data_IF_291200375712
#
_entry.id   IF_291200375712
#
_cell.length_a   1.000
_cell.length_b   1.000
_cell.length_c   1.000
_cell.angle_alpha   90.00
_cell.angle_beta   90.00
_cell.angle_gamma   90.00
#
_symmetry.space_group_name_H-M   'P 1'
#
loop_
_entity.id
_entity.type
_entity.pdbx_description
1 polymer ?
#
# COMPACT_ATOMS: atom_id res chain seq x y z
N UNK A 1 -5.61 -3.79 -3.20
CA UNK A 1 -5.31 -3.06 -1.54
C UNK A 1 -3.91 -4.00 -1.31
N UNK A 2 -3.04 -3.50 -1.21
CA UNK A 2 -1.66 -4.45 -0.75
C UNK A 2 -1.15 -3.85 0.48
N UNK A 3 -1.50 -5.09 1.77
CA UNK A 3 -0.93 -4.66 2.73
C UNK A 3 0.58 -5.53 3.28
N UNK A 4 1.58 -4.11 3.64
CA UNK A 4 2.56 -4.57 3.49
C UNK A 4 3.63 -3.77 4.78
N UNK A 5 4.71 -4.20 5.37
CA UNK A 5 5.42 -3.37 5.84
C UNK A 5 6.82 -2.94 5.23
N UNK A 6 6.66 -1.34 4.84
CA UNK A 6 7.23 -0.96 3.78
C UNK A 6 8.98 -1.12 4.66
N UNK A 7 9.40 -1.68 6.10
CA UNK A 7 10.58 -1.93 6.67
C UNK A 7 10.90 -3.18 6.05
N UNK A 8 10.46 -3.74 5.37
CA UNK A 8 10.84 -5.03 4.90
C UNK A 8 10.90 -5.47 3.37
N UNK A 9 11.88 -6.09 3.44
CA UNK A 9 12.44 -6.78 1.97
C UNK A 9 11.82 -6.82 0.97
N UNK A 10 11.08 -8.10 1.79
CA UNK A 10 9.82 -8.96 0.88
C UNK A 10 8.32 -7.76 0.70
N UNK A 11 8.66 -6.48 0.71
CA UNK A 11 7.27 -5.57 0.40
C UNK A 11 7.99 -4.52 -0.91
N UNK A 12 9.33 -4.90 -1.04
CA UNK A 12 10.35 -3.94 -1.92
C UNK A 12 9.32 -3.87 -3.41
N UNK A 13 9.56 -5.49 -3.70
CA UNK A 13 8.86 -5.48 -4.82
C UNK A 13 7.68 -5.52 -5.52
N UNK A 14 6.94 -5.62 -4.65
CA UNK A 14 5.23 -5.43 -4.26
C UNK A 14 5.23 -3.78 -4.68
N UNK A 15 5.62 -2.72 -4.11
CA UNK A 15 5.43 -1.66 -3.83
C UNK A 15 6.44 -0.78 -5.14
N UNK A 16 7.49 -1.48 -6.06
CA UNK A 16 7.94 -0.97 -7.25
C UNK A 16 6.65 -1.33 -8.16
N UNK A 17 6.75 -2.43 -8.25
CA UNK A 17 5.23 -3.40 -9.10
C UNK A 17 3.74 -2.02 -9.41
N UNK A 18 3.78 -1.77 -7.43
CA UNK A 18 2.78 -0.67 -7.65
C UNK A 18 3.26 0.74 -8.15
N UNK A 19 4.24 0.75 -8.10
CA UNK A 19 4.64 2.50 -9.03
C UNK A 19 4.46 1.96 -10.25
N UNK A 20 5.30 1.39 -11.08
CA UNK A 20 5.01 0.52 -12.40
C UNK A 20 3.39 0.35 -12.92
N UNK A 21 3.10 -0.04 -12.56
CA UNK A 21 1.57 0.03 -12.64
C UNK A 21 0.77 1.42 -12.74
N UNK A 22 1.35 2.50 -11.63
CA UNK A 22 0.85 3.83 -11.57
C UNK A 22 1.10 4.48 -13.24
N UNK A 23 2.55 4.33 -13.50
CA UNK A 23 3.58 5.05 -14.33
C UNK A 23 2.97 4.33 -15.63
N UNK A 24 2.26 3.07 -15.53
CA UNK A 24 1.65 3.05 -16.96
C UNK A 24 0.26 2.75 -17.38
N UNK A 25 -0.29 3.74 -16.27
CA UNK A 25 -1.26 4.41 -16.11
C UNK A 25 -2.78 2.84 -16.62
N UNK A 26 -2.33 1.93 -15.61
CA UNK A 26 -2.83 0.46 -15.65
C UNK A 26 -4.78 0.89 -15.39
N UNK A 27 -5.56 0.27 -15.83
CA UNK A 27 -6.78 0.35 -15.44
C UNK A 27 -7.15 -0.70 -13.79
N UNK A 28 -6.40 -0.04 -12.87
CA UNK A 28 -6.39 -0.63 -11.75
C UNK A 28 -6.63 0.55 -10.88
N UNK A 29 -7.25 0.52 -9.77
CA UNK A 29 -7.44 0.81 -8.22
C UNK A 29 -6.37 0.42 -7.74
N UNK A 30 -5.31 0.79 -7.12
CA UNK A 30 -4.10 0.89 -6.22
C UNK A 30 -4.51 1.70 -4.68
N UNK A 31 -4.16 0.90 -3.62
CA UNK A 31 -4.67 1.19 -2.33
C UNK A 31 -3.82 0.03 -1.49
N UNK A 32 -2.91 1.28 -0.53
CA UNK A 32 -2.05 0.98 0.27
C UNK A 32 -2.51 0.88 1.84
N UNK A 33 -1.83 0.20 1.95
CA UNK A 33 -2.37 -0.47 3.71
C UNK A 33 -0.72 -0.88 4.35
N UNK A 34 0.09 0.46 5.04
CA UNK A 34 0.84 -0.03 6.03
C UNK A 34 0.78 -0.33 7.40
N UNK A 35 1.21 -2.24 7.00
CA UNK A 35 0.98 -3.08 8.44
C UNK A 35 2.33 -2.75 9.04
N UNK A 36 2.52 -1.74 10.06
CA UNK A 36 3.56 -1.29 10.42
C UNK A 36 2.98 -1.81 12.27
N UNK A 37 4.41 -1.61 13.25
CA UNK A 37 4.40 -2.13 14.61
C UNK A 37 3.52 -1.42 14.92
N UNK A 38 2.61 -2.07 16.20
CA UNK A 38 0.99 -1.00 16.76
C UNK A 38 1.70 -0.43 17.94
N UNK A 39 2.60 -0.26 18.40
CA UNK A 39 2.74 0.04 19.99
C UNK A 39 2.92 1.47 19.67
N UNK A 40 2.06 2.26 20.18
CA UNK A 40 1.92 3.52 20.33
C UNK A 40 3.23 4.54 20.76
N UNK A 41 3.78 3.79 21.64
CA UNK A 41 5.24 4.33 22.07
C UNK A 41 6.52 4.39 21.34
N UNK A 42 5.88 3.73 20.07
CA UNK A 42 7.48 3.84 19.35
C UNK A 42 7.31 4.95 18.13
N UNK A 43 8.28 5.68 18.27
CA UNK A 43 8.11 6.44 17.44
C UNK A 43 9.02 6.74 16.33
N UNK A 44 8.74 7.17 15.24
CA UNK A 44 9.31 7.22 13.61
C UNK A 44 10.86 7.40 13.71
N UNK A 45 11.36 8.01 14.53
CA UNK A 45 13.20 7.66 15.36
C UNK A 45 13.48 6.26 15.64
N UNK A 46 12.56 5.64 16.22
CA UNK A 46 12.89 4.22 16.47
C UNK A 46 12.81 3.15 15.72
N UNK A 47 11.47 3.70 14.93
CA UNK A 47 11.24 2.15 14.05
C UNK A 47 10.86 2.78 12.64
N UNK A 48 11.85 1.98 11.30
CA UNK A 48 11.94 2.24 10.13
C UNK A 48 10.74 2.43 9.76
N UNK A 49 10.11 1.35 9.83
CA UNK A 49 8.25 1.43 9.09
C UNK A 49 7.89 2.75 9.44
N UNK A 50 7.32 2.76 10.71
CA UNK A 50 6.59 4.15 11.27
C UNK A 50 7.40 4.89 10.64
N UNK A 51 8.75 5.01 10.73
CA UNK A 51 9.49 6.13 9.93
C UNK A 51 8.92 6.85 8.48
N UNK A 52 8.77 5.99 7.56
CA UNK A 52 8.25 5.35 6.30
C UNK A 52 6.73 5.46 6.10
N UNK A 53 5.10 4.88 7.09
CA UNK A 53 4.45 5.76 6.86
C UNK A 53 4.02 7.21 7.30
N UNK A 54 4.91 7.36 8.21
CA UNK A 54 5.02 9.59 8.68
C UNK A 54 5.17 10.26 7.36
N UNK A 55 6.43 9.52 6.70
CA UNK A 55 7.03 10.38 5.37
C UNK A 55 6.28 9.97 4.40
N UNK A 56 5.24 9.32 4.52
CA UNK A 56 4.32 9.15 3.46
C UNK A 56 3.42 10.10 3.34
N UNK A 57 2.79 10.00 4.69
CA UNK A 57 1.45 10.48 4.60
C UNK A 57 2.28 12.00 4.67
N UNK A 58 3.19 12.94 5.43
CA UNK A 58 3.70 13.89 4.97
C UNK A 58 3.94 14.15 3.58
N UNK A 59 4.36 13.44 2.83
CA UNK A 59 4.89 13.68 1.02
C UNK A 59 3.66 13.70 0.70
N UNK A 60 2.32 12.86 0.78
CA UNK A 60 0.96 13.15 0.54
C UNK A 60 0.48 14.52 0.76
N UNK A 61 0.61 14.75 1.85
CA UNK A 61 -0.02 16.37 2.25
C UNK A 61 0.08 17.30 1.33
N UNK A 62 1.98 17.05 1.66
CA UNK A 62 2.52 18.62 0.42
C UNK A 62 1.86 18.09 -1.09
N UNK A 63 2.26 17.09 -1.81
CA UNK A 63 1.67 17.22 -2.79
C UNK A 63 0.36 16.64 -3.41
N UNK A 64 0.25 14.78 -3.46
CA UNK A 64 -0.36 13.88 -4.13
C UNK A 64 0.40 12.57 -3.43
N UNK A 65 -0.91 11.82 -3.31
CA UNK A 65 -0.81 10.37 -2.85
C UNK A 65 0.34 9.97 -3.31
N UNK A 66 0.81 9.80 -5.02
CA UNK A 66 1.89 9.65 -5.43
C UNK A 66 2.90 10.17 -5.35
N UNK A 67 3.18 11.05 -4.78
CA UNK A 67 4.85 11.85 -4.29
C UNK A 67 4.82 11.00 -3.05
N UNK A 68 3.95 10.11 -1.86
CA UNK A 68 4.33 9.66 -0.97
C UNK A 68 4.68 8.30 -1.31
N UNK A 69 4.44 7.97 -3.31
CA UNK A 69 4.81 6.09 -2.89
C UNK A 69 6.29 6.50 -4.26
N UNK A 70 6.15 7.59 -4.84
CA UNK A 70 7.50 8.16 -5.21
C UNK A 70 8.80 8.21 -3.73
N UNK A 71 8.31 8.56 -2.97
CA UNK A 71 9.18 8.62 -1.92
C UNK A 71 9.64 7.69 -1.37
N UNK A 72 9.05 6.56 -1.05
CA UNK A 72 8.79 4.82 -0.76
C UNK A 72 9.71 4.45 -1.31
N UNK A 73 10.06 4.64 -2.93
CA UNK A 73 10.64 3.78 -3.86
C UNK A 73 12.03 4.70 -4.06
N UNK A 74 12.07 5.85 -3.82
CA UNK A 74 13.46 6.65 -3.76
C UNK A 74 14.56 6.26 -2.58
N UNK A 75 13.54 6.17 -1.62
CA UNK A 75 14.33 5.74 -0.48
C UNK A 75 14.68 3.76 -0.53
N UNK A 76 14.21 2.90 -1.32
CA UNK A 76 14.42 2.15 -1.86
C UNK A 76 15.60 2.24 -2.89
N UNK A 77 15.52 2.56 -3.99
CA UNK A 77 16.31 3.15 -4.89
C UNK A 77 17.74 3.07 -4.04
N UNK A 78 17.84 4.26 -2.81
CA UNK A 78 19.47 4.62 -1.83
C UNK A 78 19.47 3.75 -0.99
N UNK A 79 19.17 2.91 -0.50
CA UNK A 79 19.11 1.73 -0.22
C UNK A 79 19.41 -0.12 -0.52
N UNK A 80 20.88 -0.43 -0.37
CA UNK A 80 21.44 -1.56 -1.31
C UNK A 80 20.29 -3.21 -0.93
N UNK A 81 19.79 -3.61 -1.95
CA UNK A 81 18.78 -4.44 -1.76
C UNK A 81 18.69 -5.43 -0.91
N UNK A 82 19.91 -5.90 -0.28
CA UNK A 82 20.45 -6.78 0.72
C UNK A 82 20.42 -6.29 2.14
N UNK A 83 20.14 -5.19 2.23
CA UNK A 83 20.13 -4.20 3.82
C UNK A 83 18.77 -3.89 4.24
N UNK A 84 18.25 -4.07 5.18
CA UNK A 84 17.04 -3.94 6.32
C UNK A 84 17.33 -2.27 6.24
N UNK A 85 16.07 -1.47 6.03
CA UNK A 85 16.21 0.14 5.91
C UNK A 85 15.97 0.60 7.13
N UNK A 86 17.00 1.55 7.55
CA UNK A 86 17.49 2.28 8.74
C UNK A 86 16.48 3.46 9.06
N UNK A 87 16.57 3.88 10.16
CA UNK A 87 15.55 5.27 10.20
C UNK A 87 16.51 6.53 9.55
N UNK A 88 18.03 6.17 9.53
CA UNK A 88 19.10 7.15 9.15
C UNK A 88 18.81 7.49 7.45
N UNK A 89 18.65 6.43 7.00
CA UNK A 89 18.04 6.32 5.19
C UNK A 89 17.07 6.98 4.92
N UNK A 90 16.12 7.02 5.91
CA UNK A 90 14.57 7.65 5.62
C UNK A 90 14.91 9.01 5.88
N UNK A 91 15.60 9.42 7.16
CA UNK A 91 15.74 10.97 7.51
C UNK A 91 16.99 11.76 6.44
N UNK A 92 17.60 10.60 6.13
CA UNK A 92 18.66 11.32 4.89
C UNK A 92 17.69 11.94 4.14
N UNK A 93 17.07 10.98 3.22
CA UNK A 93 16.19 10.97 1.94
C UNK A 93 15.10 12.05 2.29
N UNK A 94 14.54 12.20 3.83
CA UNK A 94 13.27 13.23 3.80
C UNK A 94 13.92 14.99 3.49
N UNK A 95 15.26 15.07 4.71
CA UNK A 95 16.39 16.09 4.31
C UNK A 95 16.22 16.33 2.62
N UNK A 96 16.94 15.55 1.68
CA UNK A 96 16.79 15.76 0.69
C UNK A 96 15.98 15.91 -0.10
N UNK A 97 14.93 15.84 -0.14
CA UNK A 97 13.64 15.73 -0.96
C UNK A 97 12.86 17.31 -0.42
N UNK A 98 12.44 16.70 1.24
CA UNK A 98 12.02 18.51 2.10
C UNK A 98 12.77 19.32 3.04
N UNK A 99 13.89 19.87 2.18
CA UNK A 99 14.49 20.92 2.90
C UNK A 99 13.84 21.60 4.26
N UNK A 100 12.48 21.92 3.58
CA UNK A 100 11.71 22.61 4.68
C UNK A 100 10.91 21.91 5.80
N UNK A 101 10.51 20.54 5.78
CA UNK A 101 10.49 19.90 7.03
C UNK A 101 11.12 19.66 8.22
N UNK A 102 10.85 19.79 9.43
CA UNK A 102 11.84 19.26 10.14
C UNK A 102 11.59 17.74 11.06
N UNK A 103 12.38 17.25 10.48
CA UNK A 103 12.58 16.10 10.38
C UNK A 103 12.21 14.92 11.85
N UNK A 104 12.50 15.84 12.68
CA UNK A 104 12.10 15.55 14.33
C UNK A 104 10.72 15.85 14.44
N UNK A 105 10.18 16.97 13.55
CA UNK A 105 8.51 16.97 14.25
C UNK A 105 7.69 16.21 13.06
N UNK A 106 7.91 15.43 12.10
CA UNK A 106 7.26 14.71 11.14
C UNK A 106 7.31 13.10 12.13
N UNK A 107 9.21 12.52 12.57
CA UNK A 107 9.09 11.39 12.72
C UNK A 107 8.91 11.42 14.51
N UNK A 108 8.72 12.59 15.27
CA UNK A 108 8.17 12.33 16.56
C UNK A 108 7.20 11.42 17.14
N UNK A 109 6.77 11.46 18.24
CA UNK A 109 5.99 10.61 18.90
C UNK A 109 4.58 11.50 19.03
N UNK A 110 4.31 12.87 19.04
CA UNK A 110 3.38 13.81 18.89
C UNK A 110 2.56 14.16 17.75
N UNK A 111 3.56 13.09 16.34
CA UNK A 111 3.21 13.81 15.02
C UNK A 111 1.82 13.41 14.70
N UNK A 112 1.51 14.20 13.77
CA UNK A 112 -0.28 14.52 13.31
C UNK A 112 -0.40 13.34 12.02
N UNK A 113 1.15 12.52 11.54
CA UNK A 113 0.84 11.54 10.82
C UNK A 113 0.51 10.19 11.63
N UNK A 114 0.89 10.28 12.54
CA UNK A 114 1.00 8.81 13.32
C UNK A 114 -1.09 8.27 13.13
N UNK A 115 -1.97 9.26 12.95
CA UNK A 115 -3.11 9.04 13.05
C UNK A 115 -3.33 7.94 11.89
N UNK A 116 -2.55 7.77 10.50
CA UNK A 116 -2.40 6.57 9.94
C UNK A 116 -2.45 5.25 10.38
N UNK A 117 -2.03 5.08 11.50
CA UNK A 117 -1.47 3.89 11.61
C UNK A 117 -2.52 3.63 12.66
N UNK A 118 -2.94 4.38 13.42
CA UNK A 118 -4.62 3.58 14.17
C UNK A 118 -5.92 3.22 13.14
N UNK A 119 -5.59 4.14 11.95
CA UNK A 119 -6.92 3.31 11.04
C UNK A 119 -6.24 2.79 10.36
N UNK A 120 -4.97 1.91 9.89
CA UNK A 120 -4.51 0.88 9.54
C UNK A 120 -4.45 -0.44 10.55
N UNK A 121 -4.50 -0.31 11.51
CA UNK A 121 -4.81 -1.55 12.90
C UNK A 121 -6.06 -1.50 12.63
N UNK A 122 -6.95 -0.64 13.07
CA UNK A 122 -8.53 -0.73 12.95
C UNK A 122 -8.65 -2.13 11.57
N UNK A 123 -8.62 -1.26 10.17
CA UNK A 123 -8.54 -2.17 9.15
C UNK A 123 -8.14 -3.44 9.27
N UNK A 124 -6.65 -4.02 10.01
CA UNK A 124 -6.11 -5.11 10.10
C UNK A 124 -6.86 -6.09 11.02
N UNK A 125 -7.64 -5.15 11.93
CA UNK A 125 -8.27 -6.49 13.17
C UNK A 125 -9.47 -6.32 12.86
N UNK A 126 -10.43 -5.49 12.16
CA UNK A 126 -11.43 -5.78 11.22
C UNK A 126 -11.63 -6.60 10.20
N UNK A 127 -10.22 -7.00 9.52
CA UNK A 127 -10.31 -7.45 8.10
C UNK A 127 -10.34 -9.33 8.48
N UNK A 128 -9.58 -9.14 9.83
CA UNK A 128 -9.28 -10.64 9.94
C UNK A 128 -8.19 -11.40 9.71
N UNK A 129 -7.43 -10.53 8.85
CA UNK A 129 -6.53 -11.12 8.28
C UNK A 129 -4.92 -11.76 9.58
N UNK A 130 -5.27 -12.08 10.73
CA UNK A 130 -4.53 -12.32 11.60
C UNK A 130 -3.62 -13.71 10.68
N UNK A 131 -2.87 -13.28 10.25
CA UNK A 131 -1.31 -14.30 10.10
C UNK A 131 -0.59 -13.86 11.04
N UNK A 132 0.04 -14.78 12.00
CA UNK A 132 0.66 -14.69 13.28
C UNK A 132 1.94 -13.92 13.51
N UNK A 133 1.49 -13.06 14.17
CA UNK A 133 2.74 -12.12 15.06
C UNK A 133 4.25 -11.82 14.48
N UNK A 134 4.28 -13.47 13.74
CA UNK A 134 5.52 -13.61 13.32
C UNK A 134 5.51 -13.71 11.81
N UNK A 135 4.76 -13.97 11.17
CA UNK A 135 4.98 -13.86 9.70
C UNK A 135 4.03 -12.56 9.27
N UNK A 136 4.80 -11.72 8.83
CA UNK A 136 4.58 -10.46 8.20
C UNK A 136 4.75 -10.64 6.68
N UNK A 137 4.47 -11.97 5.96
CA UNK A 137 4.49 -11.94 4.53
C UNK A 137 3.00 -10.60 3.93
N UNK A 138 3.98 -9.68 3.43
CA UNK A 138 2.86 -8.83 2.55
C UNK A 138 1.66 -9.46 1.73
N UNK A 139 0.35 -8.88 2.19
CA UNK A 139 -0.74 -9.98 2.30
C UNK A 139 -1.50 -8.99 0.90
N UNK A 140 -1.63 -9.44 -0.38
CA UNK A 140 -2.48 -8.84 -1.48
C UNK A 140 -3.82 -9.21 -1.50
N UNK A 141 -4.91 -8.24 -1.66
CA UNK A 141 -6.42 -8.39 -1.77
C UNK A 141 -6.23 -7.54 -3.14
N UNK A 142 -6.84 -8.25 -4.42
CA UNK A 142 -7.56 -8.02 -5.44
C UNK A 142 -8.81 -8.74 -5.68
N UNK A 143 -9.74 -7.31 -5.44
CA UNK A 143 -10.89 -7.26 -5.85
C UNK A 143 -12.01 -7.71 -4.47
N UNK A 144 -11.33 -7.61 -2.75
CA UNK A 144 -11.60 -8.69 -1.83
C UNK A 144 -11.06 -10.12 -2.01
N UNK A 145 -10.60 -10.58 -3.01
CA UNK A 145 -10.05 -12.05 -2.95
C UNK A 145 -8.59 -12.01 -2.44
N UNK A 146 -8.31 -12.36 -1.36
CA UNK A 146 -6.76 -13.01 -0.93
C UNK A 146 -5.77 -13.52 -2.00
N UNK A 147 -4.99 -12.95 -2.44
CA UNK A 147 -3.81 -13.97 -3.30
C UNK A 147 -3.09 -14.68 -1.79
N UNK A 148 -2.34 -15.38 -2.59
CA UNK A 148 -1.39 -16.36 -2.10
C UNK A 148 -0.29 -16.25 -1.67
N UNK A 149 0.57 -16.28 -0.94
CA UNK A 149 1.78 -16.48 -0.56
C UNK A 149 2.87 -16.48 -1.47
N UNK A 150 3.04 -17.77 -2.20
CA UNK A 150 3.42 -17.94 -3.05
C UNK A 150 3.30 -17.26 -4.17
N UNK A 151 1.97 -16.35 -4.37
CA UNK A 151 1.94 -15.42 -5.70
C UNK A 151 2.49 -14.09 -5.36
N UNK A 152 3.45 -13.96 -4.15
CA UNK A 152 3.85 -12.69 -3.85
C UNK A 152 5.25 -12.07 -4.69
N UNK A 153 5.74 -12.95 -5.67
CA UNK A 153 6.60 -12.55 -6.51
C UNK A 153 6.50 -11.61 -7.68
N UNK A 154 7.17 -10.98 -7.80
CA UNK A 154 6.70 -9.59 -8.75
C UNK A 154 6.16 -10.11 -10.32
N UNK A 155 7.08 -11.33 -10.57
CA UNK A 155 6.49 -11.56 -12.17
C UNK A 155 4.71 -12.17 -12.29
N UNK A 156 5.09 -12.97 -10.72
CA UNK A 156 3.53 -13.76 -10.13
C UNK A 156 2.33 -13.02 -10.20
N UNK A 157 2.59 -11.76 -9.45
CA UNK A 157 2.16 -10.84 -8.96
C UNK A 157 1.23 -10.01 -10.33
N UNK A 158 2.38 -10.26 -11.01
CA UNK A 158 1.66 -8.98 -12.45
C UNK A 158 0.67 -9.87 -13.19
N UNK A 159 1.44 -11.24 -13.10
CA UNK A 159 0.50 -12.18 -14.01
C UNK A 159 -1.22 -12.36 -13.54
N UNK A 160 -1.02 -12.66 -12.63
CA UNK A 160 -2.15 -12.76 -11.46
C UNK A 160 -3.34 -11.06 -11.78
N UNK A 161 -2.79 -9.97 -11.62
CA UNK A 161 -3.42 -9.36 -12.15
C UNK A 161 -4.01 -8.61 -13.33
N UNK A 162 -3.06 -9.03 -14.13
CA UNK A 162 -3.75 -8.88 -15.50
C UNK A 162 -4.73 -9.93 -15.92
N UNK A 163 -4.46 -11.23 -15.41
CA UNK A 163 -5.23 -12.36 -15.58
C UNK A 163 -6.76 -11.97 -14.67
N UNK A 164 -6.18 -11.56 -13.75
CA UNK A 164 -7.68 -10.93 -13.07
C UNK A 164 -8.56 -10.21 -13.80
N UNK A 165 -7.76 -8.91 -14.30
CA UNK A 165 -8.73 -7.92 -15.41
C UNK A 165 -9.27 -8.77 -16.42
N UNK A 166 -8.21 -9.44 -17.04
CA UNK A 166 -8.88 -10.14 -18.01
C UNK A 166 -10.38 -11.08 -17.63
N UNK A 167 -10.18 -11.38 -16.57
CA UNK A 167 -11.50 -12.71 -16.23
C UNK A 167 -12.51 -11.96 -15.78
N UNK A 168 -12.69 -10.55 -14.91
CA UNK A 168 -13.23 -9.60 -14.89
C UNK A 168 -14.07 -9.04 -15.94
N UNK A 169 -13.31 -8.58 -17.43
CA UNK A 169 -13.51 -7.74 -18.14
C UNK A 169 -14.86 -8.27 -19.07
N UNK A 170 -15.28 -9.33 -19.21
CA UNK A 170 -16.33 -9.81 -20.17
C UNK A 170 -17.49 -9.50 -18.82
N UNK A 171 -18.05 -9.96 -17.61
CA UNK A 171 -18.78 -9.47 -16.62
C UNK A 171 -19.11 -8.13 -16.87
N UNK A 172 -18.57 -6.88 -17.04
CA UNK A 172 -18.87 -5.67 -17.23
C UNK A 172 -19.43 -5.55 -18.62
N UNK A 173 -18.32 -6.27 -19.58
CA UNK A 173 -19.37 -5.64 -20.85
C UNK A 173 -20.60 -6.45 -21.02
N UNK A 174 -20.84 -7.64 -20.54
CA UNK A 174 -21.95 -8.14 -20.64
C UNK A 174 -23.22 -7.36 -19.65
N UNK A 175 -22.74 -6.34 -18.32
CA UNK A 175 -23.53 -5.88 -17.64
C UNK A 175 -24.11 -4.76 -18.42
N UNK A 176 -23.25 -3.89 -19.27
CA UNK A 176 -23.71 -2.86 -19.91
C UNK A 176 -24.65 -3.24 -20.81
N UNK A 177 -24.42 -4.67 -21.90
CA UNK A 177 -24.91 -4.64 -22.99
C UNK A 177 -26.21 -5.19 -22.38
N UNK A 178 -26.81 -5.79 -21.48
CA UNK A 178 -27.62 -5.85 -20.70
C UNK A 178 -28.82 -4.54 -20.27
N UNK A 179 -27.94 -3.73 -20.28
CA UNK A 179 -28.62 -1.99 -19.55
C UNK A 179 -28.48 -2.40 -18.06
N UNK A 180 -27.73 -3.44 -17.03
CA UNK A 180 -27.88 -3.56 -15.57
C UNK A 180 -26.67 -2.53 -14.83
N UNK A 181 -25.56 -2.01 -16.03
CA UNK A 181 -25.19 -0.85 -15.32
C UNK A 181 -24.82 -0.01 -16.59
N UNK A 182 -25.11 0.96 -15.99
CA UNK A 182 -24.94 2.36 -16.63
C UNK A 182 -23.76 3.42 -16.54
N UNK A 183 -23.61 4.64 -17.01
CA UNK A 183 -23.02 5.48 -16.78
C UNK A 183 -22.90 6.21 -15.44
N UNK A 184 -24.77 6.29 -15.11
CA UNK A 184 -25.08 6.78 -13.56
C UNK A 184 -24.52 5.88 -12.20
N UNK A 185 -23.98 4.46 -12.29
CA UNK A 185 -23.20 3.63 -11.45
C UNK A 185 -22.10 3.66 -11.24
N UNK A 186 -21.68 3.60 -9.79
CA UNK A 186 -20.69 3.26 -9.28
C UNK A 186 -20.23 1.99 -9.77
N UNK A 187 -18.88 1.22 -10.27
CA UNK A 187 -18.58 0.32 -10.82
C UNK A 187 -18.07 0.00 -9.57
N UNK A 188 -17.57 0.35 -8.32
CA UNK A 188 -17.37 -0.56 -6.96
C UNK A 188 -18.50 -0.88 -6.08
N UNK A 189 -19.93 -0.48 -6.12
CA UNK A 189 -20.58 -0.81 -5.81
C UNK A 189 -21.48 -1.51 -6.38
N UNK A 190 -21.47 -1.63 -8.07
CA UNK A 190 -21.47 -2.89 -8.81
C UNK A 190 -20.87 -4.26 -8.15
N UNK A 191 -19.33 -4.29 -8.07
CA UNK A 191 -18.57 -5.15 -7.59
C UNK A 191 -19.10 -5.67 -6.48
N UNK A 192 -18.88 -4.95 -5.53
CA UNK A 192 -19.36 -4.85 -3.91
C UNK A 192 -20.71 -5.83 -3.95
N UNK A 193 -21.96 -5.49 -4.99
CA UNK A 193 -23.07 -6.33 -4.95
C UNK A 193 -23.10 -7.59 -5.90
N UNK A 194 -22.15 -8.29 -6.24
CA UNK A 194 -21.70 -9.56 -6.52
C UNK A 194 -22.16 -10.79 -5.33
N UNK A 195 -22.81 -11.89 -5.95
CA UNK A 195 -22.78 -12.48 -5.03
C UNK A 195 -21.32 -13.55 -4.04
N UNK A 196 -20.80 -12.98 -4.74
CA UNK A 196 -19.12 -13.51 -3.93
C UNK A 196 -18.71 -12.59 -3.28
N UNK A 197 -19.21 -11.27 -3.24
CA UNK A 197 -18.39 -10.42 -2.11
C UNK A 197 -19.33 -10.47 -0.71
N UNK A 198 -18.72 -10.66 0.45
CA UNK A 198 -19.23 -10.43 1.89
C UNK A 198 -19.11 -8.98 1.83
N UNK A 199 -20.96 -8.59 2.68
CA UNK A 199 -21.29 -7.61 2.63
C UNK A 199 -20.78 -6.83 3.94
#
# INVERSE_FOLDING_TARGET
VIIADPAKPEARPLLKLAESFYVHTAPLRLGLVFAVNPDETVSGLEDPGVAMLNAFNYASEQKDAYSGLAFITDVYAAVKEDRDITVEDVRTQLKSKYPQGNVEEILGEDSEYNTGRKLAKDFLERSGFRRHPQCLAPQVLLNGVPLSDKSLTSDEFEEAVLTEIMSQTPTFQKAVYKGEFSDSDDSLDFIMNQANVMP
#
